data_IF_296384579444
#
_entry.id   IF_296384579444
#
_cell.length_a   1.000
_cell.length_b   1.000
_cell.length_c   1.000
_cell.angle_alpha   90.00
_cell.angle_beta   90.00
_cell.angle_gamma   90.00
#
_symmetry.space_group_name_H-M   'P 1'
#
loop_
_entity.id
_entity.type
_entity.pdbx_description
1 polymer ?
#
# COMPACT_ATOMS: atom_id res chain seq x y z
N UNK A 1 1.83 -3.70 20.53
CA UNK A 1 1.70 -2.50 19.55
C UNK A 1 2.69 -2.25 18.59
N UNK A 2 2.61 -2.66 17.57
CA UNK A 2 3.72 -2.34 16.37
C UNK A 2 3.24 -0.72 16.01
N UNK A 3 4.58 -0.37 15.81
CA UNK A 3 4.27 1.15 15.38
C UNK A 3 5.36 1.45 14.07
N UNK A 4 4.59 1.49 12.87
CA UNK A 4 5.30 1.78 11.85
C UNK A 4 5.71 3.30 11.51
N UNK A 5 7.26 3.77 10.85
CA UNK A 5 7.97 4.44 10.61
C UNK A 5 8.02 4.22 9.14
N UNK A 6 7.43 5.09 8.03
CA UNK A 6 7.60 5.48 7.24
C UNK A 6 8.14 6.46 6.33
N UNK A 7 9.28 6.98 5.60
CA UNK A 7 9.41 8.10 4.76
C UNK A 7 9.79 8.03 3.34
N UNK A 8 9.19 8.84 2.07
CA UNK A 8 8.93 8.59 1.01
C UNK A 8 10.34 9.11 0.09
N UNK A 9 10.33 8.78 -0.70
CA UNK A 9 11.26 9.63 -1.96
C UNK A 9 10.93 9.69 -3.18
N UNK A 10 10.57 10.36 -4.31
CA UNK A 10 11.04 10.29 -5.42
C UNK A 10 11.68 10.49 -6.37
N UNK A 11 11.98 9.27 -7.18
CA UNK A 11 13.16 9.36 -7.57
C UNK A 11 12.73 9.54 -9.14
N UNK A 12 13.87 10.43 -9.59
CA UNK A 12 13.56 11.09 -11.25
C UNK A 12 13.29 10.17 -12.19
N UNK A 13 13.41 9.49 -11.99
CA UNK A 13 13.66 7.94 -12.94
C UNK A 13 14.08 6.52 -13.03
N UNK A 14 14.42 5.82 -13.74
CA UNK A 14 14.98 4.70 -13.61
C UNK A 14 16.47 4.68 -13.38
N UNK A 15 17.30 5.51 -13.64
CA UNK A 15 18.30 5.83 -13.39
C UNK A 15 19.00 5.74 -12.05
N UNK A 16 18.08 6.54 -11.26
CA UNK A 16 18.21 6.93 -9.64
C UNK A 16 17.41 5.62 -8.97
N UNK A 17 16.76 4.52 -9.75
CA UNK A 17 16.00 3.64 -8.91
C UNK A 17 17.35 2.57 -8.85
N UNK A 18 18.04 2.50 -9.94
CA UNK A 18 18.84 1.77 -10.25
C UNK A 18 20.29 1.83 -9.29
N UNK A 19 20.89 3.22 -9.57
CA UNK A 19 21.56 3.70 -8.42
C UNK A 19 21.41 3.31 -7.18
N UNK A 20 20.02 3.79 -6.56
CA UNK A 20 19.15 3.19 -5.03
C UNK A 20 19.65 1.94 -5.16
N UNK A 21 19.52 0.58 -5.79
CA UNK A 21 19.30 -0.84 -5.72
C UNK A 21 20.90 -0.54 -5.93
N UNK A 22 21.76 -0.39 -6.41
CA UNK A 22 23.39 -0.67 -6.25
C UNK A 22 23.77 -0.22 -4.86
N UNK A 23 23.77 1.01 -4.18
CA UNK A 23 24.09 1.27 -3.37
C UNK A 23 23.08 0.34 -2.12
N UNK A 24 22.08 -0.60 -1.77
CA UNK A 24 21.24 -1.23 -1.12
C UNK A 24 22.07 -2.43 -1.46
N UNK A 25 22.75 -3.28 -2.04
CA UNK A 25 23.30 -4.01 -2.40
C UNK A 25 24.95 -3.86 -1.79
N UNK A 26 24.84 -3.06 -1.83
CA UNK A 26 26.54 -2.79 -1.66
C UNK A 26 26.71 -2.60 0.20
N UNK A 27 25.64 -2.58 0.59
CA UNK A 27 25.30 -2.93 2.31
C UNK A 27 24.74 -3.73 2.74
N UNK A 28 24.97 -5.10 1.74
CA UNK A 28 24.36 -6.58 1.81
C UNK A 28 23.06 -6.57 2.14
N UNK A 29 22.10 -5.60 1.53
CA UNK A 29 20.48 -5.41 1.95
C UNK A 29 20.34 -6.77 1.10
N UNK A 30 18.82 -7.56 1.52
CA UNK A 30 18.60 -8.32 0.94
C UNK A 30 17.76 -8.28 0.03
N UNK A 31 17.55 -8.83 -1.13
CA UNK A 31 15.69 -8.90 -1.56
C UNK A 31 15.03 -9.51 -0.99
N UNK A 32 13.80 -9.32 -0.38
CA UNK A 32 12.69 -9.83 0.31
C UNK A 32 11.66 -9.74 -0.56
N UNK A 33 11.32 -9.34 -1.46
CA UNK A 33 10.22 -9.11 -2.25
C UNK A 33 10.68 -8.93 -3.54
N UNK A 34 9.75 -9.72 -4.92
CA UNK A 34 9.99 -8.79 -6.37
C UNK A 34 8.40 -9.03 -6.41
N UNK A 35 7.54 -8.32 -6.73
CA UNK A 35 6.34 -8.05 -7.34
C UNK A 35 5.60 -7.19 -8.40
N UNK A 36 4.59 -7.69 -9.19
CA UNK A 36 3.91 -7.01 -9.92
C UNK A 36 2.56 -6.87 -9.31
N UNK A 37 1.71 -5.87 -9.19
CA UNK A 37 0.57 -5.62 -8.05
C UNK A 37 -0.52 -4.10 -9.11
N UNK A 38 -1.58 -4.62 -9.47
CA UNK A 38 -2.79 -3.96 -9.93
C UNK A 38 -3.43 -3.51 -8.54
N UNK A 39 -3.61 -2.65 -8.09
CA UNK A 39 -4.46 -2.58 -6.67
C UNK A 39 -5.77 -1.59 -7.16
N UNK A 40 -6.99 -2.07 -6.93
CA UNK A 40 -8.22 -1.55 -7.31
C UNK A 40 -9.10 -0.45 -5.83
N UNK A 41 -8.94 0.88 -5.51
CA UNK A 41 -9.74 0.91 -3.96
C UNK A 41 -11.17 1.09 -4.58
N UNK A 42 -11.76 1.02 -3.73
CA UNK A 42 -12.85 1.13 -3.42
C UNK A 42 -13.80 2.10 -2.33
N UNK A 43 -14.30 3.14 -2.61
CA UNK A 43 -15.26 3.87 -1.77
C UNK A 43 -16.96 3.43 -0.98
N UNK A 44 -17.16 3.32 0.19
CA UNK A 44 -18.17 2.59 0.33
C UNK A 44 -18.53 2.34 1.99
N UNK A 45 -19.88 2.35 2.08
CA UNK A 45 -19.91 1.45 3.39
C UNK A 45 -20.77 0.24 3.72
N UNK A 46 -20.96 -0.25 2.30
CA UNK A 46 -21.84 -1.55 2.59
C UNK A 46 -20.94 -2.92 2.70
N UNK A 47 -20.37 -2.77 3.60
CA UNK A 47 -19.68 -4.13 4.43
C UNK A 47 -20.55 -4.94 4.53
N UNK A 48 -21.53 -5.44 5.67
CA UNK A 48 -21.93 -6.65 5.23
C UNK A 48 -22.73 -7.30 4.26
N UNK A 49 -23.36 -6.19 3.35
CA UNK A 49 -23.24 -6.52 1.95
C UNK A 49 -22.32 -7.11 0.95
N UNK A 50 -20.54 -6.87 1.40
CA UNK A 50 -19.89 -7.51 0.82
C UNK A 50 -19.33 -8.66 1.12
N UNK A 51 -19.74 -8.87 2.50
CA UNK A 51 -19.55 -9.92 3.59
C UNK A 51 -20.20 -11.08 2.74
N UNK A 52 -21.58 -10.93 2.69
CA UNK A 52 -22.49 -11.72 2.22
C UNK A 52 -21.93 -11.95 0.77
N UNK A 53 -21.58 -11.68 -0.08
CA UNK A 53 -21.41 -11.95 -1.39
C UNK A 53 -20.02 -12.68 -1.38
N UNK A 54 -19.01 -12.43 -0.16
CA UNK A 54 -18.01 -12.92 -0.31
C UNK A 54 -17.52 -14.73 -0.04
N UNK A 55 -18.65 -14.65 0.55
CA UNK A 55 -19.00 -15.92 1.33
C UNK A 55 -18.37 -16.97 0.88
N UNK A 56 -19.27 -17.22 -0.42
CA UNK A 56 -18.75 -17.92 -1.55
C UNK A 56 -17.71 -18.17 -2.01
N UNK A 57 -17.05 -17.25 -2.06
CA UNK A 57 -15.24 -17.62 -3.08
C UNK A 57 -14.07 -17.75 -1.74
N UNK A 58 -14.32 -17.55 -0.43
CA UNK A 58 -13.41 -17.08 0.75
C UNK A 58 -13.42 -18.81 1.30
N UNK A 59 -12.17 -19.01 1.78
CA UNK A 59 -12.83 -20.80 3.01
C UNK A 59 -13.59 -19.99 3.93
N UNK A 60 -14.05 -21.04 4.55
CA UNK A 60 -14.78 -20.97 5.85
C UNK A 60 -14.11 -20.06 7.01
N UNK A 61 -12.92 -20.24 6.98
CA UNK A 61 -12.04 -19.26 7.67
C UNK A 61 -11.77 -17.73 7.96
N UNK A 62 -12.03 -17.33 6.82
CA UNK A 62 -11.48 -15.82 5.98
C UNK A 62 -12.72 -15.53 6.13
N UNK A 63 -14.14 -16.29 5.39
CA UNK A 63 -15.21 -16.02 5.86
C UNK A 63 -15.58 -15.03 7.14
N UNK A 64 -15.55 -16.17 7.99
CA UNK A 64 -15.58 -15.59 9.17
C UNK A 64 -14.54 -14.70 9.89
N UNK A 65 -13.68 -14.75 9.15
CA UNK A 65 -13.12 -13.11 9.91
C UNK A 65 -13.51 -12.34 8.97
N UNK A 66 -13.75 -11.92 8.04
CA UNK A 66 -14.42 -10.76 7.07
C UNK A 66 -15.61 -10.14 8.06
N UNK A 67 -16.45 -11.52 7.82
CA UNK A 67 -18.10 -11.26 9.05
C UNK A 67 -17.51 -10.83 10.39
N UNK A 68 -16.64 -11.00 11.13
CA UNK A 68 -16.22 -10.50 12.23
C UNK A 68 -15.74 -9.04 11.96
N UNK A 69 -15.30 -8.67 11.26
CA UNK A 69 -14.92 -7.19 10.84
C UNK A 69 -16.19 -6.35 10.74
N UNK A 70 -16.82 -6.98 9.89
CA UNK A 70 -18.52 -6.20 10.04
C UNK A 70 -18.96 -5.84 10.99
N UNK A 71 -18.62 -6.63 12.36
CA UNK A 71 -19.77 -5.98 13.44
C UNK A 71 -19.03 -4.80 14.00
N UNK A 72 -17.78 -4.48 14.42
CA UNK A 72 -16.91 -3.33 14.70
C UNK A 72 -16.07 -2.24 13.67
N UNK A 73 -16.47 -2.99 12.86
CA UNK A 73 -16.02 -1.57 11.46
C UNK A 73 -16.49 -0.81 11.77
N UNK A 74 -16.42 0.65 11.86
CA UNK A 74 -17.01 2.24 11.78
C UNK A 74 -16.72 2.65 10.41
N UNK A 75 -15.63 2.32 9.84
CA UNK A 75 -15.21 2.82 8.41
C UNK A 75 -14.29 1.90 7.99
N UNK A 76 -14.58 1.53 6.67
CA UNK A 76 -13.43 0.19 5.49
C UNK A 76 -13.21 0.85 4.57
N UNK A 77 -11.93 0.53 4.21
CA UNK A 77 -11.59 0.39 2.74
C UNK A 77 -11.33 -0.52 1.88
N UNK A 78 -11.67 -0.22 1.26
CA UNK A 78 -11.74 -2.16 0.81
C UNK A 78 -10.93 -2.10 -0.71
N UNK A 79 -10.32 -2.81 -1.27
CA UNK A 79 -9.77 -3.20 -1.85
C UNK A 79 -9.26 -4.32 -3.00
N UNK A 80 -9.36 -4.81 -4.10
CA UNK A 80 -8.87 -5.70 -5.00
C UNK A 80 -7.64 -5.69 -5.09
N UNK A 81 -6.63 -6.67 -5.52
CA UNK A 81 -5.47 -6.87 -5.79
C UNK A 81 -5.66 -8.32 -6.32
N UNK A 82 -4.17 -7.93 -7.82
CA UNK A 82 -3.95 -9.30 -8.32
C UNK A 82 -2.48 -8.64 -8.01
N UNK A 83 -1.95 -9.79 -7.16
CA UNK A 83 -0.56 -9.37 -6.29
C UNK A 83 0.35 -11.14 -7.08
N UNK A 84 0.98 -10.27 -8.42
CA UNK A 84 1.52 -11.45 -9.29
C UNK A 84 0.55 -12.57 -10.16
N UNK A 85 0.20 -13.37 -9.80
CA UNK A 85 -0.42 -14.12 -10.25
C UNK A 85 -2.19 -14.91 -9.44
N UNK A 86 -1.90 -13.80 -8.02
CA UNK A 86 -2.47 -14.64 -7.00
C UNK A 86 -3.94 -13.18 -6.64
N UNK A 87 -4.91 -13.37 -7.09
CA UNK A 87 -6.34 -12.22 -6.86
C UNK A 87 -6.61 -12.72 -5.30
N UNK A 88 -6.61 -11.00 -4.39
CA UNK A 88 -6.67 -11.08 -3.23
C UNK A 88 -7.96 -9.92 -2.72
N UNK A 89 -8.54 -9.96 -1.83
CA UNK A 89 -9.62 -8.64 -1.42
C UNK A 89 -8.43 -8.52 0.18
N UNK A 90 -8.92 -7.20 0.40
CA UNK A 90 -8.15 -6.57 1.19
C UNK A 90 -9.38 -5.42 1.70
N UNK A 91 -9.48 -5.95 3.09
CA UNK A 91 -10.07 -4.86 3.64
C UNK A 91 -9.63 -4.42 5.39
N UNK A 92 -9.49 -2.92 5.25
CA UNK A 92 -8.48 -2.33 6.13
C UNK A 92 -10.07 -1.41 7.34
N UNK A 93 -10.22 -2.19 8.34
CA UNK A 93 -11.17 -1.45 8.90
C UNK A 93 -11.01 -0.80 10.34
N UNK A 94 -11.32 0.79 10.36
CA UNK A 94 -11.21 1.68 11.64
C UNK A 94 -11.81 0.89 12.79
N UNK A 95 -11.18 0.75 13.75
CA UNK A 95 -12.69 0.52 15.05
C UNK A 95 -13.19 1.65 16.15
N UNK A 96 -12.14 2.70 15.88
CA UNK A 96 -12.23 4.09 16.44
C UNK A 96 -12.36 5.19 16.18
N UNK A 97 -12.59 6.10 16.58
CA UNK A 97 -12.96 7.71 16.20
C UNK A 97 -11.47 8.69 16.44
N UNK A 98 -10.34 8.00 16.91
CA UNK A 98 -9.31 8.66 16.77
C UNK A 98 -8.36 8.56 15.11
N UNK A 99 -8.34 10.31 14.99
CA UNK A 99 -8.27 10.84 13.59
C UNK A 99 -6.47 10.24 13.67
N UNK A 100 -6.02 10.27 12.54
CA UNK A 100 -4.78 9.26 11.99
C UNK A 100 -3.17 9.66 12.79
N UNK A 101 -3.24 10.77 14.04
CA UNK A 101 -1.92 11.20 14.54
C UNK A 101 -2.02 10.38 15.55
N UNK A 102 -2.80 9.39 16.29
CA UNK A 102 -2.94 8.69 17.41
C UNK A 102 -4.18 7.24 17.76
N UNK A 103 -5.06 7.21 16.53
CA UNK A 103 -5.58 6.82 16.41
C UNK A 103 -5.53 4.92 15.24
N UNK A 104 -4.93 3.91 16.71
CA UNK A 104 -4.05 2.42 16.59
C UNK A 104 -4.77 1.13 16.09
N UNK A 105 -6.17 1.53 16.41
CA UNK A 105 -6.65 0.29 15.80
C UNK A 105 -7.24 0.09 14.89
N UNK A 106 -6.46 -0.45 13.56
CA UNK A 106 -7.32 -1.41 12.54
C UNK A 106 -6.78 -2.24 12.24
N UNK A 107 -8.13 -3.18 12.03
CA UNK A 107 -8.23 -4.33 11.57
C UNK A 107 -8.26 -4.75 10.61
N UNK A 108 -6.81 -5.50 10.10
CA UNK A 108 -6.77 -5.83 8.62
C UNK A 108 -7.23 -7.24 8.25
N UNK A 109 -7.95 -7.42 7.02
CA UNK A 109 -8.27 -8.77 6.55
C UNK A 109 -8.04 -8.44 4.83
N UNK A 110 -6.86 -9.67 4.76
CA UNK A 110 -6.35 -10.01 3.91
C UNK A 110 -6.33 -11.56 3.05
N UNK A 111 -7.03 -11.82 2.01
CA UNK A 111 -7.35 -13.40 1.56
C UNK A 111 -7.44 -13.70 0.22
N UNK A 112 -7.37 -14.82 -0.29
CA UNK A 112 -6.87 -15.14 -1.93
C UNK A 112 -8.47 -15.57 -2.18
N UNK A 113 -9.14 -14.98 -3.62
CA UNK A 113 -10.17 -15.47 -4.27
C UNK A 113 -9.67 -16.25 -5.16
N UNK A 114 -9.02 -17.35 -5.41
CA UNK A 114 -8.76 -18.37 -6.37
C UNK A 114 -9.98 -18.48 -7.42
N UNK A 115 -11.50 -18.13 -7.43
CA UNK A 115 -12.57 -18.62 -8.02
C UNK A 115 -12.56 -17.57 -9.00
N UNK A 116 -12.18 -16.43 -8.37
CA UNK A 116 -12.16 -14.79 -9.42
C UNK A 116 -11.12 -14.48 -9.80
N UNK A 117 -11.12 -13.86 -11.34
CA UNK A 117 -9.65 -13.07 -11.44
C UNK A 117 -10.23 -11.85 -11.08
N UNK A 118 -9.32 -10.72 -11.09
CA UNK A 118 -9.65 -9.43 -10.78
C UNK A 118 -10.97 -8.27 -11.37
N UNK A 119 -11.07 -8.70 -12.49
CA UNK A 119 -12.31 -8.22 -12.87
C UNK A 119 -13.44 -8.31 -12.12
N UNK A 120 -13.59 -10.10 -12.27
CA UNK A 120 -15.00 -10.57 -11.31
C UNK A 120 -14.78 -10.18 -9.94
N UNK A 121 -14.30 -10.11 -9.04
CA UNK A 121 -13.78 -9.58 -8.19
C UNK A 121 -14.03 -8.35 -7.95
N UNK A 122 -13.49 -6.85 -8.87
CA UNK A 122 -14.52 -5.66 -8.96
C UNK A 122 -15.55 -5.81 -8.59
N UNK A 123 -16.17 -7.12 -9.95
CA UNK A 123 -17.74 -6.87 -10.35
C UNK A 123 -18.32 -7.49 -8.59
N UNK A 124 -18.24 -8.19 -8.01
CA UNK A 124 -18.51 -8.64 -6.79
C UNK A 124 -18.82 -7.11 -5.58
N UNK A 125 -17.51 -6.72 -5.63
CA UNK A 125 -17.60 -5.28 -4.94
C UNK A 125 -18.51 -4.21 -5.17
N UNK A 126 -18.19 -3.86 -6.27
CA UNK A 126 -19.06 -2.83 -6.97
C UNK A 126 -20.70 -3.63 -6.67
N UNK A 127 -21.22 -4.84 -6.93
CA UNK A 127 -22.45 -5.35 -6.91
C UNK A 127 -22.86 -5.39 -5.67
N UNK A 128 -21.82 -5.09 -4.21
CA UNK A 128 -21.92 -5.08 -3.11
C UNK A 128 -22.36 -3.44 -2.46
N UNK A 129 -22.30 -2.66 -3.67
CA UNK A 129 -23.19 -1.20 -3.40
C UNK A 129 -21.52 -0.47 -3.45
N UNK A 130 -20.35 -1.09 -3.88
CA UNK A 130 -19.26 0.32 -3.40
C UNK A 130 -18.85 0.52 -4.91
N UNK A 131 -18.22 1.81 -4.96
CA UNK A 131 -17.88 2.71 -6.09
C UNK A 131 -16.35 2.46 -6.06
N UNK A 132 -15.52 2.37 -7.70
CA UNK A 132 -14.22 2.79 -7.78
C UNK A 132 -14.08 3.74 -7.58
N UNK A 133 -12.71 4.22 -6.56
CA UNK A 133 -12.24 5.23 -6.43
C UNK A 133 -10.94 5.54 -7.33
N UNK A 134 -10.39 4.46 -7.19
CA UNK A 134 -8.93 4.55 -8.16
C UNK A 134 -8.31 2.90 -7.89
N UNK A 135 -7.09 3.42 -9.07
CA UNK A 135 -6.66 2.05 -9.62
C UNK A 135 -4.98 2.51 -10.01
N UNK A 136 -4.89 1.62 -9.25
CA UNK A 136 -2.76 1.97 -9.51
C UNK A 136 -1.92 -0.03 -9.59
N UNK A 137 -1.26 0.48 -10.62
CA UNK A 137 -0.50 -0.30 -11.24
C UNK A 137 0.84 -0.55 -10.84
N UNK A 138 1.10 -0.97 -9.93
CA UNK A 138 2.61 -0.77 -9.41
C UNK A 138 3.67 -2.27 -9.64
N UNK A 139 5.15 -1.94 -9.73
CA UNK A 139 6.08 -2.89 -9.57
C UNK A 139 6.69 -2.63 -8.54
N UNK A 140 7.52 -3.62 -7.61
CA UNK A 140 8.14 -3.53 -6.62
C UNK A 140 9.32 -4.30 -6.07
N UNK A 141 10.39 -3.57 -5.68
CA UNK A 141 11.18 -4.45 -5.15
C UNK A 141 11.09 -3.98 -3.94
N UNK A 142 11.56 -4.95 -3.06
CA UNK A 142 11.70 -4.80 -1.45
C UNK A 142 12.98 -5.40 -0.84
N UNK A 143 14.27 -4.63 -0.16
CA UNK A 143 15.23 -4.47 0.03
C UNK A 143 15.79 -4.18 1.78
N UNK A 144 15.43 -5.57 2.20
CA UNK A 144 15.67 -5.89 4.02
C UNK A 144 17.45 -5.69 4.54
N UNK A 145 17.74 -4.35 5.08
CA UNK A 145 19.02 -4.10 5.47
C UNK A 145 19.66 -4.61 7.02
N UNK A 146 20.70 -5.27 7.61
CA UNK A 146 20.82 -5.60 8.98
C UNK A 146 20.05 -5.13 10.05
N UNK A 147 19.89 -3.54 10.27
CA UNK A 147 18.55 -3.32 11.28
C UNK A 147 17.40 -2.86 10.95
N UNK A 148 16.95 -4.07 10.09
CA UNK A 148 15.63 -4.34 9.47
C UNK A 148 15.24 -3.15 9.44
N UNK A 149 15.27 -1.95 8.67
CA UNK A 149 14.86 -1.29 7.65
C UNK A 149 14.50 -1.99 6.15
N UNK A 150 13.40 -1.78 6.01
CA UNK A 150 13.44 -1.98 4.34
C UNK A 150 13.17 -1.05 3.76
N UNK A 151 13.35 -1.08 2.80
CA UNK A 151 13.43 -0.18 1.24
C UNK A 151 12.99 -0.37 0.11
N UNK A 152 11.89 0.11 0.38
CA UNK A 152 11.02 -0.46 -1.39
C UNK A 152 11.31 0.48 -2.24
N UNK A 153 11.79 0.19 -3.10
CA UNK A 153 11.54 0.90 -4.54
C UNK A 153 10.36 0.24 -5.66
N UNK A 154 9.58 1.34 -5.68
CA UNK A 154 8.45 1.26 -6.50
C UNK A 154 8.49 1.84 -7.80
N UNK A 155 7.82 1.31 -9.30
CA UNK A 155 7.60 1.88 -10.72
C UNK A 155 5.96 1.79 -10.62
N UNK A 156 5.57 2.99 -10.50
CA UNK A 156 4.42 3.38 -10.28
C UNK A 156 3.46 3.92 -11.77
N UNK A 157 2.84 3.55 -12.43
CA UNK A 157 2.20 4.55 -13.63
C UNK A 157 1.69 5.74 -12.56
N UNK A 158 1.41 6.93 -13.53
CA UNK A 158 1.62 8.20 -12.70
C UNK A 158 2.71 8.42 -11.67
N UNK A 159 3.09 8.29 -11.25
CA UNK A 159 4.59 8.41 -9.97
C UNK A 159 5.45 8.53 -10.45
N UNK A 160 5.77 7.52 -11.59
CA UNK A 160 6.92 7.19 -12.11
C UNK A 160 8.08 5.85 -10.56
N UNK A 161 9.11 6.38 -10.66
CA UNK A 161 9.65 5.55 -9.49
C UNK A 161 9.72 6.78 -7.95
N UNK A 162 9.58 5.27 -6.86
CA UNK A 162 9.29 6.12 -5.65
C UNK A 162 10.16 5.12 -5.11
N UNK A 163 10.75 5.66 -3.74
CA UNK A 163 10.92 4.67 -2.45
C UNK A 163 10.55 5.31 -1.49
N UNK A 164 10.02 3.99 -0.57
CA UNK A 164 9.85 4.05 0.68
C UNK A 164 10.83 3.49 1.88
N UNK A 165 10.91 3.86 2.34
CA UNK A 165 11.76 3.76 3.81
C UNK A 165 11.22 3.48 5.03
N UNK A 166 11.00 1.96 5.43
CA UNK A 166 10.07 2.06 6.53
C UNK A 166 11.26 1.09 7.25
N UNK A 167 10.55 1.51 8.79
CA UNK A 167 10.89 0.89 10.01
C UNK A 167 9.92 0.09 11.31
N UNK A 168 10.02 -0.95 11.12
CA UNK A 168 8.90 -0.99 12.28
C UNK A 168 9.42 -1.49 13.91
N UNK A 169 8.38 -0.94 14.86
CA UNK A 169 8.64 -0.60 16.47
C UNK A 169 7.75 -1.30 17.07
N UNK A 170 8.64 -2.36 18.41
CA UNK A 170 7.66 -2.13 19.17
C UNK A 170 7.77 -1.05 20.58
N UNK A 171 7.79 -0.14 20.21
CA UNK A 171 8.04 1.44 21.19
C UNK A 171 7.97 2.62 20.53
N UNK A 172 6.93 2.98 21.15
CA UNK A 172 7.03 4.72 20.33
C UNK A 172 7.73 5.54 20.64
N UNK A 173 8.31 5.24 22.02
CA UNK A 173 9.20 6.40 22.70
C UNK A 173 10.48 6.15 21.48
N UNK A 174 10.73 5.38 20.51
CA UNK A 174 12.10 5.00 19.90
C UNK A 174 11.50 6.15 18.45
N UNK A 175 10.26 6.64 18.13
CA UNK A 175 9.69 6.84 16.91
C UNK A 175 10.18 8.30 16.25
N UNK A 176 10.24 9.12 16.94
CA UNK A 176 11.34 10.47 16.38
C UNK A 176 13.15 9.88 16.27
N UNK A 177 13.35 9.21 16.84
CA UNK A 177 15.04 8.90 17.04
C UNK A 177 15.21 7.99 15.49
N UNK A 178 14.45 6.93 15.63
CA UNK A 178 13.88 5.73 14.42
C UNK A 178 13.82 6.81 13.03
N UNK A 179 12.90 7.94 13.03
CA UNK A 179 12.79 8.44 12.23
C UNK A 179 14.00 9.54 11.67
N UNK A 180 14.60 10.25 12.49
CA UNK A 180 15.88 10.80 12.38
C UNK A 180 16.85 10.13 11.31
N UNK A 181 17.28 8.91 12.13
CA UNK A 181 17.64 7.46 11.49
C UNK A 181 17.63 6.70 9.88
N UNK A 182 16.38 6.95 9.54
CA UNK A 182 15.52 6.70 8.44
C UNK A 182 15.94 7.67 7.36
N UNK A 183 15.81 9.66 8.11
CA UNK A 183 16.54 10.74 7.13
C UNK A 183 17.99 10.44 6.81
N UNK A 184 18.67 10.14 7.89
CA UNK A 184 20.18 10.35 7.66
C UNK A 184 20.69 9.20 6.45
N UNK A 185 19.83 7.84 6.94
CA UNK A 185 20.06 6.69 5.72
C UNK A 185 19.40 7.45 4.60
N UNK A 186 18.83 7.84 3.81
CA UNK A 186 18.55 8.35 2.88
C UNK A 186 19.36 9.52 2.33
N UNK A 187 19.67 10.03 3.07
CA UNK A 187 20.58 11.04 2.55
C UNK A 187 22.29 10.52 2.23
N UNK A 188 22.89 9.13 3.02
CA UNK A 188 23.86 8.55 2.92
C UNK A 188 23.16 7.64 1.60
N UNK A 189 22.54 7.39 0.79
CA UNK A 189 21.71 6.66 -0.47
C UNK A 189 21.44 7.38 -1.42
N UNK A 190 21.50 9.10 -1.17
CA UNK A 190 21.49 9.85 -2.13
C UNK A 190 19.65 9.98 -2.30
N UNK A 191 18.92 9.88 -1.67
CA UNK A 191 17.25 10.31 -1.43
C UNK A 191 17.37 11.08 -0.97
N UNK A 192 16.27 12.44 -1.20
CA UNK A 192 15.71 13.43 -0.45
C UNK A 192 14.56 12.65 0.32
N UNK A 193 13.76 13.14 1.31
CA UNK A 193 12.24 12.81 1.53
C UNK A 193 11.41 13.91 0.59
N UNK A 194 10.32 13.21 0.70
CA UNK A 194 9.06 13.65 -0.09
C UNK A 194 8.45 14.44 0.90
N UNK A 195 8.41 15.70 0.34
CA UNK A 195 7.57 16.63 1.41
C UNK A 195 6.11 16.44 1.31
N UNK A 196 5.40 16.57 2.54
CA UNK A 196 4.32 15.71 2.43
C UNK A 196 2.49 16.67 1.86
N UNK A 197 2.98 17.51 1.70
CA UNK A 197 2.17 18.12 0.89
C UNK A 197 2.53 18.40 -0.59
N UNK A 198 3.53 17.94 -0.57
CA UNK A 198 3.49 17.36 -2.47
C UNK A 198 2.96 15.93 -2.70
N UNK A 199 2.95 15.20 -1.66
CA UNK A 199 2.76 14.19 -2.02
C UNK A 199 1.20 13.88 -1.37
N UNK A 200 0.63 14.55 -1.12
CA UNK A 200 -1.15 14.95 -0.79
C UNK A 200 -1.49 15.38 -2.30
N UNK A 201 -1.00 16.69 -2.95
CA UNK A 201 -1.38 17.08 -3.97
C UNK A 201 -1.46 16.03 -5.23
N UNK A 202 -0.10 15.06 -5.48
CA UNK A 202 0.02 14.21 -6.32
C UNK A 202 -1.15 13.07 -5.93
N UNK A 203 -1.66 12.77 -5.15
CA UNK A 203 -2.27 11.92 -4.33
C UNK A 203 -3.99 12.10 -4.86
N UNK A 204 -3.94 13.54 -4.85
CA UNK A 204 -5.40 14.56 -5.27
C UNK A 204 -5.12 14.39 -6.81
N UNK A 205 -4.45 14.48 -7.45
CA UNK A 205 -3.71 14.48 -8.90
C UNK A 205 -4.62 13.08 -9.49
N UNK A 206 -3.78 11.77 -8.63
CA UNK A 206 -3.47 10.79 -9.20
C UNK A 206 -5.04 10.18 -9.20
N UNK A 207 -5.56 9.81 -7.95
CA UNK A 207 -7.28 9.71 -7.70
C UNK A 207 -8.35 10.66 -8.58
N UNK A 208 -7.68 11.76 -9.33
CA UNK A 208 -8.88 12.34 -10.39
C UNK A 208 -8.37 12.13 -11.89
N UNK A 209 -7.34 11.65 -12.18
CA UNK A 209 -6.85 11.54 -13.02
C UNK A 209 -6.31 9.95 -13.31
N UNK A 210 -6.54 8.78 -12.83
CA UNK A 210 -5.91 7.18 -12.25
C UNK A 210 -6.16 6.66 -13.72
N UNK A 211 -7.06 7.07 -14.17
CA UNK A 211 -7.44 5.95 -15.88
C UNK A 211 -6.85 6.10 -17.07
N UNK A 212 -6.21 7.66 -16.65
CA UNK A 212 -5.21 7.98 -17.85
C UNK A 212 -3.89 7.59 -17.37
N UNK A 213 -3.33 6.66 -16.58
CA UNK A 213 -1.85 6.15 -15.84
C UNK A 213 -1.94 5.11 -15.62
N UNK A 214 -3.30 4.27 -14.88
CA UNK A 214 -3.67 2.82 -14.54
C UNK A 214 -3.07 1.79 -16.09
N UNK A 215 -1.85 1.16 -15.94
CA UNK A 215 -1.45 -0.05 -16.56
C UNK A 215 -1.03 0.58 -17.54
N UNK A 216 -0.49 1.67 -17.77
CA UNK A 216 0.70 2.13 -18.81
C UNK A 216 2.13 2.65 -17.82
N UNK A 217 3.01 3.39 -18.83
CA UNK A 217 4.15 3.51 -18.26
C UNK A 217 4.25 5.23 -17.91
N UNK A 218 2.85 5.76 -18.40
CA UNK A 218 3.00 7.77 -18.46
C UNK A 218 3.33 7.84 -16.90
N UNK A 219 4.06 8.96 -16.22
CA UNK A 219 3.68 9.42 -15.72
C UNK A 219 3.80 11.35 -15.61
N UNK A 220 3.23 11.73 -14.55
CA UNK A 220 2.82 12.64 -14.16
C UNK A 220 4.18 14.05 -13.41
N UNK A 221 4.39 15.25 -13.50
CA UNK A 221 5.28 16.25 -12.45
C UNK A 221 3.98 16.62 -11.64
N UNK A 222 4.24 16.98 -10.18
CA UNK A 222 3.63 17.87 -9.59
C UNK A 222 4.53 18.57 -8.87
N UNK A 223 5.04 19.85 -9.05
CA UNK A 223 5.42 20.55 -7.68
C UNK A 223 4.51 21.36 -6.79
#
# INVERSE_FOLDING_TARGET
MTYEIELKSLLAGREAADALRAKLLSREAKLIEQSRQLNHYFTGSALPSLAARMASHLSPGDAAQLDGITTVARSASVRTRLLNETVLLIVKAAVDDTTSENGIQRREFEAPVAALDLRALDDEVIAAGYQVQARWSRDRDAYRLADGTVVCIDRNAGYGYLAEFERVLDDAARAAAVEAELRELMAALGCEELAQDRLERMFAYYNANWSEYYGTDRTFVIE
#
